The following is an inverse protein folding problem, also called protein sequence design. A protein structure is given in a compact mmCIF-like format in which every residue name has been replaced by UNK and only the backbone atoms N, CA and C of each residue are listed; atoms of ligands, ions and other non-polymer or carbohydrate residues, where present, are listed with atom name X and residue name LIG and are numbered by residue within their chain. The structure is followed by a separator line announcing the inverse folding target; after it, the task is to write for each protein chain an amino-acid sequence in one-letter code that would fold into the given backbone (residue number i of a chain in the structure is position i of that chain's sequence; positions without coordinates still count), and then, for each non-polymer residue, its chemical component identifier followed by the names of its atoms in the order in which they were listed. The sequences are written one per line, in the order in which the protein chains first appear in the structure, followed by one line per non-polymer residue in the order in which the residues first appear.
data_IF_817801687544
#
_entry.id   IF_817801687544
#
_cell.length_a   1.000
_cell.length_b   1.000
_cell.length_c   1.000
_cell.angle_alpha   90.00
_cell.angle_beta   90.00
_cell.angle_gamma   90.00
#
_symmetry.space_group_name_H-M   'P 1'
#
loop_
_entity.id
_entity.type
_entity.pdbx_description
1 polymer ?
#
# COMPACT_ATOMS: atom_id res chain seq x y z
N UNK A 1 19.51 -13.22 21.10
CA UNK A 1 19.88 -14.35 19.91
C UNK A 1 19.39 -14.21 19.04
N UNK A 2 19.61 -14.29 17.97
CA UNK A 2 19.31 -14.09 16.87
C UNK A 2 18.22 -15.13 15.98
N UNK A 3 16.88 -15.23 16.57
CA UNK A 3 16.04 -16.72 16.35
C UNK A 3 16.01 -17.23 14.68
N UNK A 4 16.80 -16.06 14.07
CA UNK A 4 16.79 -16.56 12.10
C UNK A 4 17.63 -17.55 12.30
N UNK A 5 18.81 -17.60 13.21
CA UNK A 5 20.20 -18.35 12.96
C UNK A 5 19.82 -19.78 13.40
N UNK A 6 18.85 -20.23 13.68
CA UNK A 6 18.52 -21.56 14.56
C UNK A 6 18.64 -22.58 13.34
N UNK A 7 18.09 -22.33 12.10
CA UNK A 7 18.40 -23.27 11.18
C UNK A 7 19.36 -23.72 10.99
N UNK A 8 20.32 -22.60 10.64
CA UNK A 8 22.28 -22.86 10.28
C UNK A 8 22.47 -23.37 11.59
N UNK A 9 22.53 -23.15 12.74
CA UNK A 9 23.07 -23.71 14.06
C UNK A 9 22.20 -24.97 14.39
N UNK A 10 21.52 -25.18 13.70
CA UNK A 10 20.85 -26.66 13.58
C UNK A 10 21.60 -27.35 12.63
N UNK A 11 21.73 -27.08 11.48
CA UNK A 11 22.39 -27.63 10.79
C UNK A 11 23.83 -28.05 10.61
N UNK A 12 24.30 -26.88 11.15
CA UNK A 12 25.88 -26.96 11.80
C UNK A 12 25.88 -28.31 13.23
N UNK A 13 25.16 -28.10 13.91
CA UNK A 13 25.21 -29.51 14.87
C UNK A 13 24.86 -30.35 14.83
N UNK A 14 23.91 -30.49 13.22
CA UNK A 14 23.79 -31.37 12.66
C UNK A 14 25.00 -32.49 12.12
N UNK A 15 25.52 -32.11 11.21
CA UNK A 15 26.92 -32.07 10.68
C UNK A 15 27.81 -32.51 11.43
N UNK A 16 27.73 -31.68 12.82
CA UNK A 16 29.20 -32.18 14.07
C UNK A 16 28.60 -33.10 14.73
N UNK A 17 27.88 -33.89 15.04
CA UNK A 17 27.14 -35.14 15.56
C UNK A 17 26.91 -36.21 14.98
N UNK A 18 27.86 -36.87 15.20
CA UNK A 18 27.66 -38.46 14.67
C UNK A 18 25.96 -38.75 14.29
N UNK A 19 25.48 -39.52 13.53
CA UNK A 19 24.31 -39.69 13.13
C UNK A 19 23.39 -40.62 14.11
N UNK A 20 23.71 -40.54 15.13
CA UNK A 20 22.65 -41.20 16.13
C UNK A 20 22.04 -39.75 17.03
N UNK A 21 21.99 -38.72 16.64
CA UNK A 21 21.10 -37.57 17.13
C UNK A 21 20.48 -36.86 16.39
N UNK A 22 19.06 -36.62 16.67
CA UNK A 22 17.94 -35.91 15.68
C UNK A 22 18.02 -34.67 16.15
N UNK A 23 18.81 -33.45 15.64
CA UNK A 23 18.56 -32.06 16.24
C UNK A 23 17.16 -31.70 15.64
N UNK A 24 16.44 -30.94 16.09
CA UNK A 24 15.16 -30.15 15.25
C UNK A 24 15.33 -28.94 16.71
N UNK A 25 15.10 -27.94 15.19
CA UNK A 25 15.39 -26.64 15.37
C UNK A 25 13.49 -26.06 16.02
N UNK A 26 13.78 -25.04 16.90
CA UNK A 26 11.85 -23.93 17.51
C UNK A 26 11.38 -23.77 16.31
N UNK A 27 11.69 -23.73 15.14
CA UNK A 27 11.12 -23.41 13.81
C UNK A 27 10.16 -24.95 13.45
N UNK A 28 10.90 -26.05 13.62
CA UNK A 28 10.18 -27.34 13.24
C UNK A 28 9.23 -27.75 14.52
N UNK A 29 9.82 -27.60 15.50
CA UNK A 29 8.74 -28.14 16.89
C UNK A 29 7.65 -27.54 16.53
N UNK A 30 7.30 -26.00 16.54
CA UNK A 30 6.23 -24.99 16.07
C UNK A 30 5.66 -24.97 14.90
N UNK A 31 6.06 -25.97 13.74
CA UNK A 31 5.50 -25.92 12.54
C UNK A 31 4.01 -25.89 11.85
N UNK A 32 3.30 -25.56 12.96
CA UNK A 32 1.46 -25.39 12.93
C UNK A 32 1.74 -23.97 13.37
N UNK A 33 2.40 -23.28 14.35
CA UNK A 33 2.12 -22.04 14.46
C UNK A 33 3.06 -21.12 13.43
N UNK A 34 4.25 -21.58 12.70
CA UNK A 34 5.10 -20.87 11.69
C UNK A 34 3.65 -20.88 10.40
N UNK A 35 3.60 -21.54 10.18
CA UNK A 35 2.49 -21.93 9.15
C UNK A 35 0.49 -20.66 9.11
N UNK A 36 0.69 -21.19 10.60
CA UNK A 36 -0.65 -20.00 11.00
C UNK A 36 -0.19 -18.36 10.84
N UNK A 37 0.99 -18.29 11.09
CA UNK A 37 1.57 -16.65 10.81
C UNK A 37 1.84 -16.63 9.37
N UNK A 38 2.13 -17.44 8.96
CA UNK A 38 2.70 -17.24 7.43
C UNK A 38 1.40 -17.34 6.37
N UNK A 39 0.29 -17.68 6.84
CA UNK A 39 -1.11 -17.92 6.08
C UNK A 39 -1.75 -16.65 6.33
N UNK A 40 -1.69 -15.82 7.78
CA UNK A 40 -2.45 -15.01 7.85
C UNK A 40 -1.68 -13.39 7.34
N UNK A 41 -0.09 -13.66 7.52
CA UNK A 41 0.09 -12.64 6.64
C UNK A 41 -0.10 -12.84 5.30
N UNK A 42 -0.37 -13.92 4.55
CA UNK A 42 -0.77 -14.09 3.47
C UNK A 42 -2.27 -13.79 2.95
N UNK A 43 -2.77 -13.54 3.77
CA UNK A 43 -4.07 -12.98 3.89
C UNK A 43 -4.04 -11.27 4.12
N UNK A 44 -3.38 -11.32 4.86
CA UNK A 44 -3.42 -9.38 4.81
C UNK A 44 -3.02 -8.91 4.06
N UNK A 45 -1.74 -9.75 3.30
CA UNK A 45 -1.07 -9.14 1.92
C UNK A 45 -2.35 -9.42 1.22
N UNK A 46 -3.36 -10.01 0.61
CA UNK A 46 -3.75 -10.31 -0.37
C UNK A 46 -5.08 -8.92 0.03
N UNK A 47 -5.28 -8.93 1.09
CA UNK A 47 -6.69 -7.98 1.24
C UNK A 47 -6.55 -6.29 1.19
N UNK A 48 -4.93 -6.42 1.82
CA UNK A 48 -4.08 -4.60 1.17
C UNK A 48 -3.79 -4.61 -0.09
N UNK A 49 -3.37 -5.48 -0.67
CA UNK A 49 -3.16 -5.59 -2.36
C UNK A 49 -4.64 -5.20 -2.88
N UNK A 50 -5.85 -5.46 -2.39
CA UNK A 50 -6.90 -5.59 -2.68
C UNK A 50 -7.89 -4.31 -2.98
N UNK A 51 -7.56 -3.71 -1.52
CA UNK A 51 -7.39 -1.98 -1.28
C UNK A 51 -6.97 -1.36 -2.22
N UNK A 52 -5.43 -1.36 -2.42
CA UNK A 52 -4.78 -0.63 -3.10
C UNK A 52 -4.86 -0.65 -4.73
N UNK A 53 -5.38 -1.84 -5.27
CA UNK A 53 -6.31 -2.05 -6.17
C UNK A 53 -7.03 -1.33 -6.93
N UNK A 54 -8.26 -1.41 -5.69
CA UNK A 54 -9.47 -0.60 -5.89
C UNK A 54 -9.37 1.34 -5.83
N UNK A 55 -8.63 1.49 -5.23
CA UNK A 55 -8.14 2.74 -4.78
C UNK A 55 -7.34 3.50 -6.31
N UNK A 56 -6.15 2.71 -6.70
CA UNK A 56 -5.29 2.49 -8.09
C UNK A 56 -6.51 2.72 -8.87
N UNK A 57 -7.35 2.28 -9.47
CA UNK A 57 -8.31 1.81 -10.28
C UNK A 57 -9.80 2.83 -10.11
N UNK A 58 -10.17 3.45 -9.07
CA UNK A 58 -10.95 4.16 -8.62
C UNK A 58 -10.02 6.42 -8.86
N UNK A 59 -8.58 6.21 -8.90
CA UNK A 59 -8.22 7.30 -9.57
C UNK A 59 -7.72 7.12 -11.17
N UNK A 60 -7.95 6.10 -11.64
CA UNK A 60 -7.90 6.25 -12.93
C UNK A 60 -9.31 7.07 -13.60
N UNK A 61 -10.27 6.43 -13.00
CA UNK A 61 -11.43 6.57 -13.24
C UNK A 61 -12.06 7.83 -13.03
N UNK A 62 -11.32 8.26 -11.94
CA UNK A 62 -11.81 9.59 -11.50
C UNK A 62 -10.68 10.73 -12.94
N UNK A 63 -9.28 10.50 -13.39
CA UNK A 63 -8.16 11.21 -14.24
C UNK A 63 -9.49 11.10 -15.19
N UNK A 64 -9.83 9.92 -16.16
CA UNK A 64 -10.43 9.50 -17.53
C UNK A 64 -11.85 10.44 -17.18
N UNK A 65 -12.36 10.59 -15.88
CA UNK A 65 -13.75 11.24 -16.34
C UNK A 65 -13.63 13.04 -16.16
N UNK A 66 -12.69 13.35 -15.83
CA UNK A 66 -12.24 14.67 -15.75
C UNK A 66 -11.48 15.07 -16.84
N UNK A 67 -10.97 13.83 -18.08
CA UNK A 67 -10.74 14.59 -19.38
C UNK A 67 -11.83 14.31 -20.08
N UNK A 68 -12.76 13.40 -19.62
CA UNK A 68 -14.09 13.19 -20.66
C UNK A 68 -14.95 14.73 -20.46
N UNK A 69 -15.10 15.29 -19.56
CA UNK A 69 -15.67 16.36 -19.02
C UNK A 69 -14.96 17.83 -19.49
N UNK A 70 -13.28 17.51 -19.38
CA UNK A 70 -12.72 18.65 -20.40
C UNK A 70 -12.52 18.01 -21.52
N UNK A 71 -12.96 17.48 -22.55
CA UNK A 71 -13.05 17.50 -23.73
C UNK A 71 -13.00 18.34 -24.90
N UNK A 72 -14.18 19.42 -24.43
CA UNK A 72 -14.45 21.02 -25.45
C UNK A 72 -13.40 22.01 -24.87
N UNK A 73 -12.85 22.04 -23.73
CA UNK A 73 -11.40 23.16 -23.04
C UNK A 73 -10.37 22.35 -23.95
N UNK A 74 -9.68 21.25 -23.64
CA UNK A 74 -8.97 20.86 -24.56
C UNK A 74 -9.06 20.81 -26.43
N UNK A 75 -10.64 20.91 -27.15
CA UNK A 75 -10.28 21.41 -28.38
C UNK A 75 -10.48 22.61 -28.58
N UNK A 76 -10.49 23.41 -27.56
CA UNK A 76 -10.35 25.06 -27.97
C UNK A 76 -8.89 25.50 -27.96
N UNK A 77 -8.20 24.51 -26.95
CA UNK A 77 -6.64 24.71 -26.62
C UNK A 77 -6.05 24.03 -27.93
N UNK A 78 -6.73 23.02 -28.25
CA UNK A 78 -5.65 22.40 -29.62
C UNK A 78 -5.90 23.18 -30.82
N UNK A 79 -7.01 23.93 -31.05
CA UNK A 79 -7.54 25.12 -31.97
C UNK A 79 -6.49 25.84 -32.44
N UNK A 80 -6.38 26.62 -31.08
CA UNK A 80 -5.13 27.52 -30.04
C UNK A 80 -3.79 27.30 -31.07
N UNK A 81 -3.48 26.28 -30.86
CA UNK A 81 -1.79 25.37 -31.28
C UNK A 81 -1.61 24.94 -30.06
N UNK A 82 -2.40 24.53 -29.01
CA UNK A 82 -1.42 23.63 -28.45
C UNK A 82 -1.31 22.19 -28.63
N UNK A 83 -0.17 21.43 -28.61
CA UNK A 83 0.48 20.93 -28.71
C UNK A 83 -0.15 19.55 -28.18
N UNK A 84 -0.37 18.54 -28.68
CA UNK A 84 -0.50 17.13 -27.50
C UNK A 84 0.31 16.72 -26.71
N UNK A 85 1.34 17.05 -26.43
CA UNK A 85 2.58 16.89 -25.21
C UNK A 85 2.31 18.08 -24.09
N UNK A 86 1.54 19.74 -24.31
CA UNK A 86 1.18 20.09 -23.78
C UNK A 86 -0.08 19.48 -22.68
N UNK A 87 -0.86 19.17 -23.36
CA UNK A 87 -2.15 18.56 -22.80
C UNK A 87 -1.63 17.06 -22.01
N UNK A 88 -0.67 16.28 -22.58
CA UNK A 88 -0.41 15.50 -21.48
C UNK A 88 0.18 16.14 -20.29
N UNK A 89 1.04 16.63 -20.53
CA UNK A 89 1.86 16.92 -19.33
C UNK A 89 0.81 17.94 -18.05
N UNK A 90 -0.06 18.88 -18.63
CA UNK A 90 -1.02 19.45 -17.79
C UNK A 90 -1.75 17.98 -17.04
N UNK A 91 -2.32 16.87 -17.64
CA UNK A 91 -2.61 15.86 -16.78
C UNK A 91 -1.83 15.21 -16.20
N UNK A 92 -0.62 15.22 -16.48
CA UNK A 92 0.58 14.37 -15.89
C UNK A 92 1.11 14.88 -14.43
N UNK A 93 0.80 16.39 -14.37
CA UNK A 93 1.34 17.44 -13.35
C UNK A 93 -0.34 17.56 -12.68
N UNK A 94 -1.65 17.28 -12.79
CA UNK A 94 -2.52 17.36 -12.08
C UNK A 94 -2.56 15.87 -11.04
N UNK A 95 -2.67 14.46 -12.02
CA UNK A 95 -2.28 13.15 -11.31
C UNK A 95 -1.31 12.99 -10.52
N UNK A 96 -0.17 13.51 -10.59
CA UNK A 96 1.37 13.59 -9.38
C UNK A 96 0.75 14.53 -8.28
N UNK A 97 0.22 16.04 -8.38
CA UNK A 97 -0.01 16.85 -7.10
C UNK A 97 -1.35 15.83 -6.53
N UNK A 98 -2.43 15.27 -7.12
CA UNK A 98 -3.29 14.28 -6.49
C UNK A 98 -2.75 13.48 -5.57
N UNK A 99 -1.60 12.61 -6.15
CA UNK A 99 -0.28 11.55 -5.57
C UNK A 99 0.06 11.62 -4.72
N UNK A 100 0.82 12.87 -4.64
CA UNK A 100 1.77 13.68 -3.82
C UNK A 100 0.91 13.89 -2.74
N UNK A 101 -0.33 14.74 -3.03
CA UNK A 101 -0.82 15.24 -1.66
C UNK A 101 -1.91 13.98 -1.13
N UNK A 102 -1.91 13.04 -1.68
CA UNK A 102 -2.92 11.89 -1.03
C UNK A 102 -2.25 10.70 -0.31
N UNK A 103 -0.41 10.67 -0.73
CA UNK A 103 0.57 10.25 -0.24
C UNK A 103 0.92 10.57 1.64
N UNK A 104 1.13 12.29 1.30
CA UNK A 104 1.41 12.77 2.33
C UNK A 104 0.26 12.48 3.58
N UNK A 105 -0.86 12.84 2.91
CA UNK A 105 -1.95 12.82 3.92
C UNK A 105 -2.14 11.93 4.31
N UNK A 106 -1.82 10.35 3.42
CA UNK A 106 -1.72 9.48 3.75
C UNK A 106 -1.09 8.45 4.96
N UNK A 107 0.46 9.01 4.24
CA UNK A 107 1.62 9.02 5.60
C UNK A 107 1.52 9.99 7.06
N UNK A 108 0.84 10.86 6.75
CA UNK A 108 1.01 11.75 8.03
C UNK A 108 -0.54 11.06 8.73
N UNK A 109 -1.31 10.65 8.59
CA UNK A 109 -2.55 9.67 9.31
C UNK A 109 -2.06 8.47 9.50
N UNK A 110 -1.54 7.94 9.04
CA UNK A 110 -1.14 6.53 9.12
C UNK A 110 0.38 6.66 10.32
N UNK A 111 0.79 7.41 10.00
CA UNK A 111 1.77 7.64 11.24
C UNK A 111 1.38 8.06 12.29
N UNK A 112 -0.02 9.05 12.63
CA UNK A 112 -0.01 9.57 13.68
C UNK A 112 -0.62 8.71 14.20
N UNK A 113 -1.63 7.36 13.66
CA UNK A 113 -2.81 6.56 14.10
C UNK A 113 -2.18 5.56 14.54
N UNK A 114 -0.57 5.32 13.88
CA UNK A 114 0.14 3.91 14.39
C UNK A 114 1.49 4.54 15.63
N UNK A 115 1.41 5.51 16.08
CA UNK A 115 1.54 5.83 16.74
C UNK A 115 0.83 6.12 18.12
N UNK A 116 -0.47 6.10 18.00
CA UNK A 116 -1.44 7.00 18.95
C UNK A 116 -2.52 4.95 19.17
N UNK A 117 -1.82 4.25 18.70
CA UNK A 117 -2.28 3.15 18.92
C UNK A 117 -2.64 2.40 20.42
N UNK A 118 -1.51 2.83 20.71
CA UNK A 118 -2.01 2.56 22.61
C UNK A 118 -2.93 3.43 23.05
N UNK A 119 -3.61 3.90 22.87
CA UNK A 119 -4.87 4.72 23.45
C UNK A 119 -6.21 4.70 22.39
N UNK A 120 -5.73 4.63 21.45
CA UNK A 120 -6.81 4.67 20.08
C UNK A 120 -7.94 2.68 20.27
N UNK A 121 -7.04 1.56 20.48
CA UNK A 121 -7.59 0.41 20.72
C UNK A 121 -8.08 0.46 22.07
N UNK A 122 -7.62 0.83 23.25
CA UNK A 122 -8.75 0.79 24.62
C UNK A 122 -9.91 1.55 24.64
N UNK A 123 -9.91 2.86 23.70
CA UNK A 123 -11.28 3.32 23.02
C UNK A 123 -11.50 3.05 22.46
N UNK A 124 -11.85 1.86 21.86
CA UNK A 124 -13.08 1.35 20.53
C UNK A 124 -12.94 -0.03 21.76
N UNK A 125 -12.32 -0.15 22.27
CA UNK A 125 -12.90 -1.40 23.29
C UNK A 125 -13.54 -1.02 24.25
N UNK A 126 -13.33 0.31 25.28
CA UNK A 126 -14.24 0.45 26.11
C UNK A 126 -15.50 1.03 25.58
N UNK A 127 -15.80 1.66 24.08
CA UNK A 127 -17.07 2.30 23.75
C UNK A 127 -18.38 0.73 23.08
N UNK A 128 -17.34 -0.20 22.89
CA UNK A 128 -17.72 -1.23 21.65
C UNK A 128 -18.22 -2.42 22.62
N UNK A 129 -17.57 -1.75 24.28
CA UNK A 129 -17.79 -3.17 25.00
C UNK A 129 -16.92 -4.86 24.94
N UNK A 130 -16.35 -4.30 24.28
CA UNK A 130 -15.40 -6.13 23.62
C UNK A 130 -13.86 -6.05 23.71
N UNK A 131 -13.61 -6.79 24.31
CA UNK A 131 -12.07 -6.78 24.77
C UNK A 131 -11.13 -7.54 23.25
N UNK A 132 -10.38 -6.98 22.78
CA UNK A 132 -9.67 -7.39 21.65
C UNK A 132 -8.61 -8.11 22.05
N UNK A 133 -7.99 -8.29 23.19
CA UNK A 133 -7.08 -9.19 23.93
C UNK A 133 -7.53 -9.21 25.73
N UNK A 134 -7.71 -10.08 25.90
CA UNK A 134 -8.13 -10.46 27.49
C UNK A 134 -6.80 -10.23 27.97
N UNK A 135 -6.13 -9.92 28.79
CA UNK A 135 -5.03 -9.34 29.68
C UNK A 135 -4.79 -10.81 30.34
N UNK A 136 -5.53 -11.41 30.67
CA UNK A 136 -5.77 -12.83 31.59
C UNK A 136 -4.53 -14.06 30.55
N UNK A 137 -4.61 -14.15 29.54
CA UNK A 137 -4.62 -15.09 28.32
C UNK A 137 -3.03 -14.77 27.70
N UNK A 138 -2.99 -12.99 27.42
CA UNK A 138 -1.83 -12.52 26.55
C UNK A 138 -0.86 -11.90 27.41
N UNK A 139 -0.02 -12.46 27.66
CA UNK A 139 1.00 -11.57 28.83
C UNK A 139 1.37 -10.27 28.32
N UNK A 140 0.84 -9.63 27.25
CA UNK A 140 1.12 -8.90 26.14
C UNK A 140 0.37 -7.71 26.06
N UNK A 141 0.53 -6.68 27.00
CA UNK A 141 -0.64 -5.51 27.63
C UNK A 141 -0.89 -4.28 26.74
N UNK A 142 0.24 -4.36 25.25
CA UNK A 142 0.02 -3.85 24.42
C UNK A 142 0.47 -4.29 23.35
N UNK A 143 0.17 -4.17 21.98
CA UNK A 143 0.75 -4.42 20.85
C UNK A 143 2.01 -3.22 20.37
N UNK A 144 3.33 -3.53 21.22
CA UNK A 144 4.14 -3.14 20.44
C UNK A 144 4.33 -2.17 18.79
N UNK A 145 3.56 -0.90 18.52
CA UNK A 145 3.82 -0.29 17.65
C UNK A 145 4.83 0.01 16.95
N UNK A 146 5.45 -0.67 16.90
CA UNK A 146 7.18 -0.33 16.41
C UNK A 146 6.57 0.33 14.94
N UNK A 147 7.06 1.44 14.94
CA UNK A 147 7.07 2.01 13.59
C UNK A 147 8.79 2.56 12.94
N UNK A 148 8.89 1.45 12.33
CA UNK A 148 10.02 1.38 11.61
C UNK A 148 9.65 2.82 10.00
N UNK A 149 10.52 3.70 10.67
CA UNK A 149 10.85 4.95 9.73
C UNK A 149 11.49 4.54 8.17
N UNK A 150 11.89 3.46 7.96
CA UNK A 150 11.98 2.56 6.75
C UNK A 150 11.34 1.98 6.02
N UNK A 151 10.41 1.70 6.41
CA UNK A 151 9.46 1.01 6.33
C UNK A 151 8.29 2.44 5.42
N UNK A 152 8.06 3.33 6.33
CA UNK A 152 7.24 4.46 6.44
C UNK A 152 7.93 5.03 4.68
N UNK A 153 8.91 5.09 4.29
CA UNK A 153 10.06 5.59 3.42
C UNK A 153 9.47 4.98 2.14
N UNK A 154 9.93 3.35 2.72
CA UNK A 154 9.73 2.55 1.14
C UNK A 154 8.39 2.48 1.20
N UNK A 155 7.25 2.43 1.61
CA UNK A 155 5.84 2.70 1.51
C UNK A 155 5.48 4.20 0.55
N UNK A 156 6.15 5.41 1.52
CA UNK A 156 5.87 6.31 0.58
C UNK A 156 6.14 6.60 -0.87
N UNK A 157 7.65 5.83 -1.18
CA UNK A 157 8.00 5.87 -2.49
C UNK A 157 7.17 4.93 -2.87
N UNK A 158 6.85 4.10 -2.92
CA UNK A 158 6.44 2.88 -3.72
C UNK A 158 4.54 3.79 -3.82
N UNK A 159 3.95 4.47 -3.18
CA UNK A 159 2.52 5.10 -3.07
C UNK A 159 2.77 5.95 -4.37
N UNK A 160 3.38 7.18 -4.19
CA UNK A 160 3.93 7.98 -5.33
C UNK A 160 4.39 7.25 -6.76
N UNK A 161 4.92 5.99 -6.72
CA UNK A 161 5.23 5.32 -8.28
C UNK A 161 3.79 4.98 -8.61
N UNK A 162 3.15 4.24 -8.17
CA UNK A 162 1.50 3.95 -8.19
C UNK A 162 0.91 4.69 -8.79
N UNK A 163 1.05 6.13 -7.65
CA UNK A 163 0.23 7.58 -8.42
C UNK A 163 0.33 7.62 -9.89
N UNK A 164 2.05 7.86 -9.93
CA UNK A 164 3.20 8.05 -11.67
C UNK A 164 2.34 7.18 -12.61
N UNK A 165 2.60 5.60 -12.50
CA UNK A 165 2.20 4.70 -13.19
C UNK A 165 0.49 4.57 -13.76
N UNK A 166 -0.52 4.92 -12.73
CA UNK A 166 -1.90 5.29 -12.65
C UNK A 166 -2.19 6.27 -13.74
N UNK A 167 -1.25 7.78 -13.64
CA UNK A 167 -1.84 8.68 -14.24
C UNK A 167 -1.20 8.58 -15.76
N UNK A 168 -0.16 7.83 -15.86
CA UNK A 168 0.07 7.21 -17.31
C UNK A 168 -0.78 7.05 -18.29
N UNK A 169 -1.90 6.30 -18.14
CA UNK A 169 -2.95 5.94 -19.42
C UNK A 169 -3.67 6.65 -19.46
N UNK A 170 -4.36 7.70 -18.49
CA UNK A 170 -5.36 8.61 -18.79
C UNK A 170 -4.91 10.17 -19.44
N UNK A 171 -3.59 10.04 -19.11
CA UNK A 171 -2.57 11.70 -19.56
C UNK A 171 -2.36 11.04 -21.00
N UNK A 172 -2.21 9.81 -21.42
CA UNK A 172 -1.75 9.89 -22.79
C UNK A 172 -3.18 9.78 -23.94
N UNK A 173 -3.90 9.23 -22.61
CA UNK A 173 -5.83 8.97 -23.72
C UNK A 173 -6.67 10.63 -23.98
N UNK A 174 -5.83 11.85 -23.25
CA UNK A 174 -6.65 12.65 -23.05
C UNK A 174 -5.15 13.50 -24.23
N UNK A 175 -4.22 13.23 -24.72
CA UNK A 175 -3.40 13.94 -25.79
C UNK A 175 -3.83 13.43 -26.95
N UNK A 176 -4.73 12.13 -27.35
CA UNK A 176 -5.13 11.42 -28.41
C UNK A 176 -6.56 11.94 -28.73
N UNK A 177 -7.03 13.09 -27.55
CA UNK A 177 -8.70 13.48 -28.04
C UNK A 177 -8.56 14.03 -29.28
N UNK A 178 -9.33 14.30 -30.47
CA UNK A 178 -9.24 14.61 -31.68
C UNK A 178 -10.49 16.07 -31.85
N UNK A 179 -10.20 17.11 -31.98
CA UNK A 179 -10.82 18.34 -31.60
C UNK A 179 -12.13 18.54 -32.27
N UNK A 180 -12.32 17.69 -33.77
CA UNK A 180 -12.93 17.61 -34.54
C UNK A 180 -14.65 16.80 -34.11
N UNK A 181 -14.00 16.06 -32.84
CA UNK A 181 -15.16 14.68 -32.69
C UNK A 181 -15.68 15.38 -31.05
N UNK A 182 -15.11 16.43 -30.68
CA UNK A 182 -15.58 17.17 -29.23
C UNK A 182 -16.57 18.41 -29.45
N UNK A 183 -16.65 19.13 -30.61
CA UNK A 183 -17.32 20.06 -31.07
C UNK A 183 -18.68 19.55 -31.70
N UNK A 184 -18.72 18.07 -32.14
CA UNK A 184 -19.50 17.95 -32.82
C UNK A 184 -20.56 17.32 -31.52
N UNK A 185 -20.74 17.52 -30.52
CA UNK A 185 -21.89 16.79 -29.14
C UNK A 185 -22.08 17.67 -28.11
N UNK A 186 -21.78 19.34 -28.99
CA UNK A 186 -22.65 20.62 -28.45
C UNK A 186 -23.97 20.31 -29.34
#
# INVERSE_FOLDING_TARGET
DDMFLAWRVAQDLTNRLDGLYSVRDWTQQHSNFFRAVKTEKLVMFIILSLIVAVAAFNLVSTLVMVVTDKQADIAILRTLGASPRLIMNVFMVQGLAVGIIGTLLGLILGVTVASNIDVIVPFIERTFGFQAMPSDIYYISSVPSELRMGDVARIGLLSVLFSVVATLYPAWRAARTQPAQALRYE
#
